data_IF_971163604665
#
_entry.id   IF_971163604665
#
_cell.length_a   1.000
_cell.length_b   1.000
_cell.length_c   1.000
_cell.angle_alpha   90.00
_cell.angle_beta   90.00
_cell.angle_gamma   90.00
#
_symmetry.space_group_name_H-M   'P 1'
#
loop_
_entity.id
_entity.type
_entity.pdbx_description
1 polymer ?
#
# COMPACT_ATOMS: atom_id res chain seq x y z
N UNK A 1 -6.58 -13.53 3.69
CA UNK A 1 -5.84 -12.19 3.47
C UNK A 1 -7.56 -10.92 2.96
N UNK A 2 -7.41 -10.08 3.58
CA UNK A 2 -8.21 -9.03 3.36
C UNK A 2 -7.94 -8.43 1.79
N UNK A 3 -8.89 -7.51 1.47
CA UNK A 3 -8.64 -6.50 0.24
C UNK A 3 -7.83 -5.84 0.47
N UNK A 4 -7.56 -4.77 1.51
CA UNK A 4 -6.40 -4.14 2.08
C UNK A 4 -4.89 -4.92 2.47
N UNK A 5 -5.06 -5.87 2.66
CA UNK A 5 -3.60 -6.81 2.65
C UNK A 5 -3.40 -6.65 1.39
N UNK A 6 -4.09 -7.70 0.28
CA UNK A 6 -3.49 -7.51 -0.66
C UNK A 6 -3.30 -6.07 -1.35
N UNK A 7 -4.40 -5.31 -1.14
CA UNK A 7 -3.60 -4.05 -2.38
C UNK A 7 -2.46 -3.47 -1.18
N UNK A 8 -2.27 -3.64 -0.34
CA UNK A 8 -0.83 -3.31 0.41
C UNK A 8 0.53 -3.62 -0.29
N UNK A 9 0.01 -5.16 -0.86
CA UNK A 9 1.63 -5.89 -1.60
C UNK A 9 1.57 -5.12 -2.66
N UNK A 10 0.20 -5.46 -3.64
CA UNK A 10 0.26 -4.45 -4.89
C UNK A 10 1.38 -3.09 -4.35
N UNK A 11 0.81 -1.86 -3.50
CA UNK A 11 1.50 -1.05 -3.42
C UNK A 11 3.02 -1.16 -3.07
N UNK A 12 3.52 -2.09 -2.13
CA UNK A 12 4.26 -2.61 -1.96
C UNK A 12 5.80 -3.46 -3.39
N UNK A 13 4.75 -3.73 -3.92
CA UNK A 13 5.18 -4.47 -5.57
C UNK A 13 5.64 -2.91 -6.32
N UNK A 14 4.52 -2.14 -6.59
CA UNK A 14 5.10 -0.99 -7.14
C UNK A 14 6.16 0.01 -6.67
N UNK A 15 6.35 -0.11 -5.86
CA UNK A 15 7.41 0.65 -5.04
C UNK A 15 8.61 0.31 -5.01
N UNK A 16 8.72 -1.14 -5.41
CA UNK A 16 9.80 -1.86 -6.10
C UNK A 16 10.08 -1.91 -7.62
N UNK A 17 9.22 -1.17 -8.29
CA UNK A 17 9.34 -1.12 -9.58
C UNK A 17 8.44 -2.17 -10.34
N UNK A 18 7.83 -3.11 -9.82
CA UNK A 18 6.86 -3.97 -10.01
C UNK A 18 5.96 -3.21 -10.98
N UNK A 19 5.55 -3.71 -12.39
CA UNK A 19 4.44 -3.22 -13.67
C UNK A 19 3.14 -4.10 -12.42
N UNK A 20 2.13 -3.31 -12.73
CA UNK A 20 1.14 -3.83 -12.42
C UNK A 20 0.48 -3.95 -13.65
N UNK A 21 -0.86 -5.39 -14.09
CA UNK A 21 -1.55 -5.34 -15.49
C UNK A 21 -2.96 -3.76 -14.76
N UNK A 22 -3.19 -3.71 -16.49
CA UNK A 22 -4.53 -2.52 -16.22
C UNK A 22 -5.70 -2.87 -15.24
N UNK A 23 -5.73 -4.30 -15.37
CA UNK A 23 -7.28 -4.65 -14.99
C UNK A 23 -7.03 -4.73 -13.52
N UNK A 24 -5.74 -4.73 -12.85
CA UNK A 24 -4.74 -4.82 -11.06
C UNK A 24 -5.19 -3.29 -10.66
N UNK A 25 -4.66 -2.60 -11.76
CA UNK A 25 -4.32 -1.03 -11.30
C UNK A 25 -5.61 -0.48 -11.16
N UNK A 26 -6.79 -0.77 -12.06
CA UNK A 26 -8.03 -0.39 -12.28
C UNK A 26 -9.26 -0.89 -10.85
N UNK A 27 -9.08 -1.95 -10.49
CA UNK A 27 -9.40 -2.97 -9.73
C UNK A 27 -9.30 -2.46 -8.55
N UNK A 28 -7.86 -2.18 -8.02
CA UNK A 28 -7.61 -1.73 -6.47
C UNK A 28 -6.91 -0.15 -6.53
N UNK A 29 -7.01 1.10 -7.77
CA UNK A 29 -6.82 2.35 -7.61
C UNK A 29 -7.42 3.16 -6.99
N UNK A 30 -8.84 2.64 -6.02
CA UNK A 30 -9.55 3.54 -4.87
C UNK A 30 -8.47 3.19 -3.73
N UNK A 31 -7.99 2.24 -3.46
CA UNK A 31 -7.67 2.06 -2.28
C UNK A 31 -5.27 1.91 -2.59
N UNK A 32 -5.74 1.99 -3.72
CA UNK A 32 -4.39 2.46 -3.82
C UNK A 32 -3.53 4.12 -4.27
N UNK A 33 -4.47 4.60 -4.34
CA UNK A 33 -4.93 6.49 -4.54
C UNK A 33 -4.55 6.90 -2.59
N UNK A 34 -5.19 6.08 -1.81
CA UNK A 34 -5.52 6.65 -0.63
C UNK A 34 -4.67 5.84 0.85
N UNK A 35 -3.99 4.75 0.30
CA UNK A 35 -2.44 4.55 1.04
C UNK A 35 -1.68 5.16 1.29
N UNK A 36 -0.87 5.23 2.53
CA UNK A 36 0.37 5.40 2.97
C UNK A 36 0.56 4.63 3.88
N UNK A 37 2.47 4.23 3.57
CA UNK A 37 2.85 3.07 4.29
C UNK A 37 4.16 3.47 5.25
N UNK A 38 3.83 3.74 6.86
CA UNK A 38 4.56 4.25 7.19
C UNK A 38 5.70 3.51 8.12
N UNK A 39 6.65 3.59 8.40
CA UNK A 39 7.28 3.13 9.03
C UNK A 39 7.06 3.15 10.81
N UNK A 40 6.66 2.16 11.45
CA UNK A 40 6.48 2.78 12.72
C UNK A 40 7.82 2.59 13.72
N UNK A 41 8.75 1.22 13.28
CA UNK A 41 10.08 0.97 14.29
C UNK A 41 10.38 0.67 12.78
N UNK A 42 11.65 0.50 13.30
CA UNK A 42 12.87 0.37 12.08
C UNK A 42 14.42 -0.51 13.17
N UNK A 43 14.90 -1.37 12.71
CA UNK A 43 15.83 -1.62 13.11
C UNK A 43 16.93 -0.53 13.32
N UNK A 44 18.37 -1.45 13.74
CA UNK A 44 19.49 -0.88 13.62
C UNK A 44 20.09 -0.34 12.36
N UNK A 45 19.67 -0.99 11.31
CA UNK A 45 20.01 -0.86 9.60
C UNK A 45 19.05 0.45 9.07
N UNK A 46 18.00 0.83 9.78
CA UNK A 46 16.99 1.64 8.97
C UNK A 46 15.38 1.05 8.68
N UNK A 47 15.59 -0.09 8.89
CA UNK A 47 14.79 -1.19 7.95
C UNK A 47 13.42 -1.50 8.76
N UNK A 48 12.10 -0.90 8.14
CA UNK A 48 11.47 -1.38 9.07
C UNK A 48 10.89 -2.50 9.85
N UNK A 49 10.55 -2.65 10.64
CA UNK A 49 10.39 -3.67 11.76
C UNK A 49 8.68 -4.02 12.01
N UNK A 50 8.00 -2.73 12.05
CA UNK A 50 6.61 -2.60 12.40
C UNK A 50 6.47 -1.08 11.03
N UNK A 51 5.24 -1.70 10.44
CA UNK A 51 4.54 -0.73 9.62
C UNK A 51 3.15 -0.31 10.02
N UNK A 52 3.06 0.34 9.39
CA UNK A 52 1.39 1.15 10.01
C UNK A 52 0.44 1.58 8.56
N UNK A 53 -0.40 0.75 8.06
CA UNK A 53 -1.09 0.93 6.90
C UNK A 53 -2.03 1.90 6.90
N UNK A 54 -2.04 3.19 6.29
CA UNK A 54 -3.31 4.20 6.60
C UNK A 54 -3.92 4.04 5.41
N UNK A 55 -5.09 4.26 5.65
CA UNK A 55 -6.60 4.83 4.20
C UNK A 55 -6.86 5.79 4.71
N UNK A 56 -6.43 6.85 3.66
CA UNK A 56 -7.17 8.46 3.17
C UNK A 56 -8.96 7.85 3.74
N UNK A 57 -10.05 8.66 4.21
CA UNK A 57 -11.33 8.40 3.97
C UNK A 57 -11.30 9.39 2.53
N UNK A 58 -11.57 9.15 1.34
CA UNK A 58 -12.03 9.43 0.67
C UNK A 58 -13.42 10.02 1.53
N UNK A 59 -13.72 11.10 0.69
CA UNK A 59 -14.98 11.24 1.12
C UNK A 59 -15.52 11.06 -0.79
N UNK A 60 -16.26 10.27 -0.86
CA UNK A 60 -16.84 10.22 -2.18
C UNK A 60 -18.26 10.74 -1.77
N UNK A 61 -18.64 12.08 -2.45
CA UNK A 61 -19.68 12.70 -2.47
C UNK A 61 -20.75 12.77 -3.22
#
# INVERSE_FOLDING_TARGET
MTRYEFATMLFRAMEKGAVLSDRMFTEFAPELECFTVDAVHTDKDGKPTVERVRIAKTERS
#
